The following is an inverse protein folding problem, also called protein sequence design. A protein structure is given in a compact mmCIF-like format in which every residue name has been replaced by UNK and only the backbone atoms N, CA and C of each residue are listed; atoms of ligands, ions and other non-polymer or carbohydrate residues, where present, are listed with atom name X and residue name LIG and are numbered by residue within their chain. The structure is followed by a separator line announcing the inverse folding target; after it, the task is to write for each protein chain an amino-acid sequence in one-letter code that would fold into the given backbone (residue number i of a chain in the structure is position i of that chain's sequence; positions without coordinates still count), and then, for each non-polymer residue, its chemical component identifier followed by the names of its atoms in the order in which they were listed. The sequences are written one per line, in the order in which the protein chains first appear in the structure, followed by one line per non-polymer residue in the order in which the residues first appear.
data_IF_232644088937
#
_entry.id   IF_232644088937
#
_cell.length_a   1.000
_cell.length_b   1.000
_cell.length_c   1.000
_cell.angle_alpha   90.00
_cell.angle_beta   90.00
_cell.angle_gamma   90.00
#
_symmetry.space_group_name_H-M   'P 1'
#
loop_
_entity.id
_entity.type
_entity.pdbx_description
1 polymer ?
#
# COMPACT_ATOMS: atom_id res chain seq x y z
N UNK A 1 2.07 -54.78 20.64
CA UNK A 1 2.94 -53.19 20.56
C UNK A 1 3.44 -53.51 18.94
N UNK A 2 3.60 -52.68 18.07
CA UNK A 2 2.84 -51.41 17.79
C UNK A 2 3.18 -50.67 15.80
N UNK A 3 1.67 -50.42 15.64
CA UNK A 3 1.77 -49.64 14.87
C UNK A 3 1.05 -48.29 14.88
N UNK A 4 2.41 -47.37 15.68
CA UNK A 4 1.92 -46.03 16.16
C UNK A 4 2.93 -44.96 15.60
N UNK A 5 4.08 -45.96 15.13
CA UNK A 5 4.99 -44.86 14.37
C UNK A 5 4.66 -44.22 13.21
N UNK A 6 3.67 -44.94 12.49
CA UNK A 6 3.55 -43.98 11.13
C UNK A 6 2.94 -42.92 10.49
N UNK A 7 1.81 -42.90 12.05
CA UNK A 7 0.33 -41.70 12.04
C UNK A 7 0.92 -40.25 12.25
N UNK A 8 2.37 -40.26 13.28
CA UNK A 8 2.98 -39.31 14.11
C UNK A 8 3.63 -38.23 12.46
N UNK A 9 4.31 -39.04 11.47
CA UNK A 9 4.94 -37.84 10.63
C UNK A 9 4.11 -37.33 9.15
N UNK A 10 2.91 -37.51 9.41
CA UNK A 10 1.80 -36.87 8.47
C UNK A 10 1.63 -35.89 9.00
N UNK A 11 1.22 -35.80 10.25
CA UNK A 11 0.61 -34.74 11.01
C UNK A 11 1.45 -33.45 11.20
N UNK A 12 2.71 -33.73 10.87
CA UNK A 12 3.98 -32.61 11.00
C UNK A 12 4.28 -31.47 9.89
N UNK A 13 3.78 -32.46 8.86
CA UNK A 13 3.45 -31.31 7.25
C UNK A 13 2.35 -30.39 6.65
N UNK A 14 1.18 -30.12 7.87
CA UNK A 14 0.20 -29.62 7.54
C UNK A 14 0.09 -28.48 8.66
N UNK A 15 1.32 -27.92 9.44
CA UNK A 15 1.64 -26.82 9.86
C UNK A 15 2.59 -25.80 9.56
N UNK A 16 3.27 -25.84 8.64
CA UNK A 16 4.30 -25.41 7.53
C UNK A 16 3.70 -24.27 6.47
N UNK A 17 2.12 -24.16 6.55
CA UNK A 17 1.91 -22.79 5.93
C UNK A 17 2.11 -21.62 7.13
N UNK A 18 3.17 -21.23 7.58
CA UNK A 18 3.71 -20.44 7.70
C UNK A 18 3.00 -19.44 7.28
N UNK A 19 1.74 -18.49 7.74
CA UNK A 19 0.86 -17.36 7.00
C UNK A 19 2.26 -16.62 6.81
N UNK A 20 2.65 -16.17 5.52
CA UNK A 20 3.45 -15.20 5.22
C UNK A 20 2.38 -13.95 5.27
N UNK A 21 2.97 -13.08 6.37
CA UNK A 21 2.55 -11.88 6.31
C UNK A 21 3.54 -10.98 5.33
N UNK A 22 3.11 -11.52 4.17
CA UNK A 22 3.78 -10.79 3.25
C UNK A 22 2.81 -9.77 2.97
N UNK A 23 3.93 -8.73 3.05
CA UNK A 23 3.28 -7.48 3.12
C UNK A 23 3.03 -6.77 1.14
N UNK A 24 2.30 -6.25 1.56
CA UNK A 24 1.87 -5.77 -0.36
C UNK A 24 2.53 -6.07 -1.13
N UNK A 25 2.19 -6.23 -2.11
CA UNK A 25 3.25 -6.55 -3.63
C UNK A 25 3.57 -5.12 -4.08
N UNK A 26 4.35 -4.57 -3.76
CA UNK A 26 4.76 -3.20 -4.01
C UNK A 26 5.46 -3.07 -4.93
N UNK A 27 6.35 -3.90 -6.20
CA UNK A 27 6.47 -4.12 -7.51
C UNK A 27 5.40 -3.70 -8.39
N UNK A 28 5.99 -3.17 -9.15
CA UNK A 28 7.34 -2.08 -9.55
C UNK A 28 7.32 -0.54 -8.75
N UNK A 29 6.84 -0.54 -8.28
CA UNK A 29 6.75 0.82 -7.55
C UNK A 29 7.29 0.68 -6.04
N UNK A 30 8.36 0.50 -5.93
CA UNK A 30 9.51 -0.07 -5.06
C UNK A 30 9.98 1.69 -4.11
N UNK A 31 10.27 2.82 -5.11
CA UNK A 31 10.49 3.92 -5.34
C UNK A 31 9.63 4.50 -4.79
N UNK A 32 8.48 4.37 -4.33
CA UNK A 32 7.37 4.91 -3.66
C UNK A 32 7.30 4.87 -2.20
N UNK A 33 7.71 5.65 -1.48
CA UNK A 33 7.92 5.79 0.23
C UNK A 33 6.91 5.49 0.51
N UNK A 34 6.89 4.44 1.92
CA UNK A 34 5.62 4.46 2.77
C UNK A 34 6.44 4.46 3.88
N UNK A 35 5.47 5.35 4.97
CA UNK A 35 5.87 5.61 5.95
C UNK A 35 6.37 4.73 7.05
N UNK A 36 7.13 4.54 7.90
CA UNK A 36 7.82 3.84 8.83
C UNK A 36 6.27 3.03 9.86
N UNK A 37 5.63 3.54 10.17
CA UNK A 37 4.71 3.10 11.25
C UNK A 37 3.32 2.92 9.99
N UNK A 38 3.14 3.00 8.97
CA UNK A 38 2.03 2.29 8.22
C UNK A 38 2.04 0.69 8.28
N UNK A 39 1.19 0.25 8.16
CA UNK A 39 0.89 -1.10 8.19
C UNK A 39 0.17 -1.38 6.84
N UNK A 40 0.27 -2.25 6.36
CA UNK A 40 -0.75 -2.94 5.08
C UNK A 40 -2.08 -3.33 6.00
N UNK A 41 -3.07 -3.07 5.11
CA UNK A 41 -4.36 -2.78 5.31
C UNK A 41 -5.51 -3.68 4.17
N UNK A 42 -6.29 -4.21 4.44
CA UNK A 42 -7.01 -4.98 3.60
C UNK A 42 -6.51 -6.22 2.65
N UNK A 43 -7.19 -7.02 2.00
CA UNK A 43 -6.87 -7.50 0.95
C UNK A 43 -7.68 -6.79 -0.45
N UNK A 44 -8.12 -6.12 -0.46
CA UNK A 44 -8.93 -5.37 -1.47
C UNK A 44 -7.57 -3.94 -1.92
N UNK A 45 -6.55 -4.55 -2.20
CA UNK A 45 -5.43 -4.08 -2.63
C UNK A 45 -5.31 -5.09 -4.23
N UNK A 46 -4.76 -4.32 -4.78
CA UNK A 46 -5.08 -4.92 -6.56
C UNK A 46 -3.46 -3.98 -7.30
N UNK A 47 -2.60 -4.68 -7.52
CA UNK A 47 -2.48 -4.61 -9.20
C UNK A 47 -2.19 -5.35 -10.43
N UNK A 48 -2.63 -4.49 -11.10
CA UNK A 48 -3.03 -4.45 -12.29
C UNK A 48 -2.14 -4.34 -13.61
N UNK A 49 -1.68 -5.45 -14.47
CA UNK A 49 -0.38 -5.50 -15.11
C UNK A 49 -0.71 -5.77 -16.85
N UNK A 50 -0.32 -4.66 -17.56
CA UNK A 50 -1.16 -4.47 -18.92
C UNK A 50 0.63 -4.52 -19.70
N UNK A 51 0.82 -4.30 -21.23
CA UNK A 51 1.63 -4.59 -22.04
C UNK A 51 1.63 -3.01 -22.24
N UNK A 52 0.53 -1.53 -21.64
CA UNK A 52 1.30 -0.35 -21.79
C UNK A 52 1.41 0.29 -20.01
N UNK A 53 0.58 -0.24 -19.73
CA UNK A 53 0.70 0.57 -17.77
C UNK A 53 0.76 -1.06 -17.10
N UNK A 54 1.37 -0.50 -15.83
CA UNK A 54 1.19 -1.48 -14.23
C UNK A 54 0.98 -0.60 -13.54
N UNK A 55 -0.70 -0.61 -12.74
CA UNK A 55 -1.37 0.07 -12.35
C UNK A 55 -0.98 -0.54 -10.64
N UNK A 56 -1.31 0.20 -9.35
CA UNK A 56 -1.92 -0.47 -8.34
C UNK A 56 -2.72 0.50 -7.44
N UNK A 57 -3.44 -0.40 -6.41
CA UNK A 57 -3.73 -0.06 -5.09
C UNK A 57 -3.66 -0.59 -4.16
N UNK A 58 -2.82 0.33 -3.72
CA UNK A 58 -2.08 -0.24 -2.04
C UNK A 58 -2.57 0.69 -1.02
N UNK A 59 -2.76 -0.22 0.04
CA UNK A 59 -3.94 0.63 1.30
C UNK A 59 -3.50 0.10 2.54
N UNK A 60 -2.74 1.12 3.23
CA UNK A 60 -2.21 1.14 4.84
C UNK A 60 -2.87 1.53 5.92
N UNK A 61 -2.72 1.42 6.64
CA UNK A 61 -3.20 2.47 8.36
C UNK A 61 -2.15 2.94 9.13
N UNK A 62 -2.46 4.03 9.17
CA UNK A 62 -1.34 4.63 10.43
C UNK A 62 -2.17 5.58 11.60
N UNK A 63 -1.80 5.51 12.64
CA UNK A 63 -1.96 5.94 13.66
C UNK A 63 -2.26 7.61 13.77
N UNK A 64 -1.56 8.05 12.78
CA UNK A 64 -1.25 9.69 12.57
C UNK A 64 -2.42 10.18 12.00
N UNK A 65 -3.04 11.51 12.31
CA UNK A 65 -4.08 12.22 11.66
C UNK A 65 -3.57 12.73 10.45
N UNK A 66 -4.35 12.36 9.50
CA UNK A 66 -4.84 13.45 8.08
C UNK A 66 -3.68 14.19 7.74
N UNK A 67 -3.71 15.48 8.44
CA UNK A 67 -2.18 16.44 8.21
C UNK A 67 -0.89 15.58 8.22
N UNK A 68 -0.61 15.37 9.90
CA UNK A 68 0.39 15.15 9.96
C UNK A 68 1.01 13.52 9.07
N UNK A 69 -0.08 12.67 8.52
CA UNK A 69 -0.14 11.63 7.76
C UNK A 69 0.55 12.14 6.21
N UNK A 70 -0.38 13.12 5.82
CA UNK A 70 0.35 14.43 4.52
C UNK A 70 1.48 14.95 4.89
N UNK A 71 1.79 15.34 5.94
CA UNK A 71 3.07 16.23 6.36
C UNK A 71 4.20 15.13 5.73
N UNK A 72 4.22 14.25 6.76
CA UNK A 72 5.08 12.86 6.21
C UNK A 72 5.30 12.53 4.46
N UNK A 73 4.04 12.52 3.67
CA UNK A 73 4.41 12.07 2.41
C UNK A 73 5.11 13.51 1.44
N UNK A 74 4.77 14.36 2.00
CA UNK A 74 5.33 15.77 1.45
C UNK A 74 6.79 15.87 1.80
N UNK A 75 7.19 14.93 2.87
CA UNK A 75 8.76 15.12 3.04
C UNK A 75 9.45 13.79 2.55
N UNK A 76 8.87 12.63 2.18
CA UNK A 76 9.11 11.41 1.55
C UNK A 76 9.23 11.29 0.59
N UNK A 77 8.19 12.12 -0.32
CA UNK A 77 8.11 11.84 -1.68
C UNK A 77 8.94 12.58 -2.86
N UNK A 78 9.50 14.21 -2.40
CA UNK A 78 10.51 14.61 -2.51
C UNK A 78 11.80 13.88 -3.11
N UNK A 79 12.27 13.11 -1.58
CA UNK A 79 13.12 12.20 -1.38
C UNK A 79 13.72 11.05 -2.42
N UNK A 80 12.60 10.24 -3.17
CA UNK A 80 12.59 9.32 -3.92
C UNK A 80 12.10 10.15 -5.14
N UNK A 81 12.23 11.39 -5.50
CA UNK A 81 12.19 11.99 -6.78
C UNK A 81 10.91 12.08 -7.39
N UNK A 82 9.95 11.93 -6.91
CA UNK A 82 8.52 12.29 -6.81
C UNK A 82 8.14 13.74 -6.73
N UNK A 83 7.31 14.42 -7.61
CA UNK A 83 6.96 16.18 -7.36
C UNK A 83 5.41 16.21 -7.00
N UNK A 84 4.69 16.68 -6.00
CA UNK A 84 3.72 17.08 -6.04
C UNK A 84 2.87 17.76 -7.52
N UNK A 85 1.88 17.43 -7.48
CA UNK A 85 1.26 18.30 -8.70
C UNK A 85 -0.02 19.28 -8.05
N UNK A 86 -1.04 18.64 -7.21
CA UNK A 86 -2.28 19.15 -7.00
C UNK A 86 -2.36 18.25 -5.38
N UNK A 87 -3.20 18.61 -4.57
CA UNK A 87 -3.78 18.49 -3.53
C UNK A 87 -4.94 19.09 -3.43
N UNK A 88 -5.87 18.39 -2.70
CA UNK A 88 -7.34 18.71 -2.22
C UNK A 88 -7.70 18.64 -1.21
N UNK A 89 -8.39 18.79 -0.27
CA UNK A 89 -9.25 18.39 0.95
C UNK A 89 -10.78 18.06 0.78
N UNK A 90 -11.32 17.21 1.41
CA UNK A 90 -12.57 16.74 0.92
C UNK A 90 -13.45 15.88 2.25
N UNK A 91 -14.35 15.81 2.38
CA UNK A 91 -15.07 14.95 3.22
C UNK A 91 -15.74 13.82 2.46
N UNK A 92 -15.78 12.34 2.88
CA UNK A 92 -16.71 11.43 2.38
C UNK A 92 -17.42 11.04 2.46
N UNK A 93 -18.67 10.40 1.43
CA UNK A 93 -19.91 10.48 2.22
C UNK A 93 -20.23 9.80 3.59
N UNK A 94 -19.38 9.01 3.73
CA UNK A 94 -19.43 8.70 5.27
C UNK A 94 -18.90 9.66 6.07
N UNK A 95 -18.43 10.83 5.93
CA UNK A 95 -18.57 12.41 6.88
C UNK A 95 -17.10 12.49 7.58
N UNK A 96 -16.40 11.20 7.04
CA UNK A 96 -14.83 11.53 7.23
C UNK A 96 -14.41 12.06 6.17
N UNK A 97 -13.34 13.13 7.03
CA UNK A 97 -12.39 14.01 6.44
C UNK A 97 -11.20 13.53 5.99
N UNK A 98 -10.77 14.07 4.70
CA UNK A 98 -9.65 13.14 4.09
C UNK A 98 -8.86 14.32 3.29
N UNK A 99 -7.51 14.36 2.77
CA UNK A 99 -7.24 14.99 1.57
C UNK A 99 -6.14 14.03 0.96
N UNK A 100 -6.07 14.45 -0.40
CA UNK A 100 -5.56 13.80 -1.46
C UNK A 100 -4.48 14.62 -2.08
N UNK A 101 -3.26 13.91 -1.88
CA UNK A 101 -1.84 15.20 -3.02
C UNK A 101 -1.46 13.48 -3.99
N UNK A 102 -1.89 14.59 -5.34
CA UNK A 102 -0.98 13.56 -6.44
C UNK A 102 0.09 14.48 -7.21
N UNK A 103 1.36 13.17 -7.19
CA UNK A 103 1.97 13.21 -7.37
C UNK A 103 3.02 12.63 -8.89
N UNK A 104 4.27 13.16 -9.38
CA UNK A 104 4.26 12.63 -10.55
C UNK A 104 5.77 12.35 -10.28
N UNK A 105 6.64 11.32 -11.24
CA UNK A 105 8.24 11.48 -11.32
C UNK A 105 8.24 10.53 -12.72
N UNK A 106 8.24 11.38 -13.70
CA UNK A 106 8.57 11.27 -15.28
C UNK A 106 6.78 11.00 -16.01
N UNK A 107 6.87 9.92 -16.36
CA UNK A 107 5.40 9.50 -16.96
C UNK A 107 4.52 8.66 -15.90
N UNK A 108 5.14 8.93 -14.34
CA UNK A 108 4.61 7.57 -13.69
C UNK A 108 3.80 8.52 -13.00
N UNK A 109 2.36 8.42 -12.28
CA UNK A 109 1.96 9.27 -11.45
C UNK A 109 1.38 8.20 -9.99
N UNK A 110 1.12 8.78 -8.79
CA UNK A 110 0.99 8.03 -7.47
C UNK A 110 -0.02 9.44 -7.22
N UNK A 111 -1.55 9.08 -6.92
CA UNK A 111 -2.02 9.69 -5.71
C UNK A 111 -2.14 8.76 -4.25
N UNK A 112 -1.80 9.19 -3.30
CA UNK A 112 -1.86 9.67 -1.99
C UNK A 112 -2.92 10.10 -1.74
N UNK A 113 -3.99 9.42 -1.37
CA UNK A 113 -5.15 10.03 -0.61
C UNK A 113 -4.87 9.14 1.05
N UNK A 114 -5.60 10.11 1.64
CA UNK A 114 -5.04 10.28 3.17
C UNK A 114 -6.57 10.14 4.05
N UNK A 115 -7.59 9.64 4.49
CA UNK A 115 -9.27 9.37 5.08
C UNK A 115 -9.07 9.35 6.79
N UNK A 116 -9.91 10.03 7.35
CA UNK A 116 -9.81 9.89 9.03
C UNK A 116 -10.96 7.96 8.68
N UNK A 117 -10.32 7.64 9.51
CA UNK A 117 -10.91 6.36 10.33
C UNK A 117 -11.78 6.96 11.49
N UNK A 118 -12.34 5.79 12.15
CA UNK A 118 -13.05 5.77 13.31
C UNK A 118 -11.79 5.27 14.39
N UNK A 119 -10.93 4.44 13.84
CA UNK A 119 -10.04 3.67 15.11
C UNK A 119 -8.53 4.65 14.13
N UNK A 120 -8.38 4.12 13.06
CA UNK A 120 -6.80 4.67 12.12
C UNK A 120 -6.84 5.19 11.40
N UNK A 121 -6.08 6.45 10.66
CA UNK A 121 -5.84 6.62 9.54
C UNK A 121 -5.99 5.96 8.29
N UNK A 122 -6.82 5.70 7.29
CA UNK A 122 -6.58 5.53 5.88
C UNK A 122 -5.91 6.13 4.69
N UNK A 123 -5.08 5.38 4.50
CA UNK A 123 -3.77 5.59 3.66
C UNK A 123 -4.01 4.97 2.03
N UNK A 124 -4.58 5.55 1.45
CA UNK A 124 -4.55 5.20 -0.25
C UNK A 124 -3.38 5.42 -0.97
N UNK A 125 -2.31 4.56 -1.67
CA UNK A 125 -1.36 4.48 -2.91
C UNK A 125 -2.50 4.25 -4.54
N UNK A 126 -2.61 5.08 -4.82
CA UNK A 126 -3.27 4.98 -6.53
C UNK A 126 -1.81 5.30 -7.08
N UNK A 127 -1.82 4.22 -8.32
CA UNK A 127 -0.33 4.35 -9.02
C UNK A 127 -0.52 4.11 -10.61
N UNK A 128 0.23 4.49 -11.10
CA UNK A 128 0.56 3.94 -12.93
C UNK A 128 1.81 4.23 -12.83
N UNK A 129 2.62 3.46 -13.34
CA UNK A 129 3.67 3.67 -14.29
C UNK A 129 3.92 2.97 -15.26
N UNK A 130 3.94 3.36 -16.37
CA UNK A 130 4.80 3.48 -17.96
C UNK A 130 5.79 2.49 -18.04
N UNK A 131 5.73 1.47 -18.83
CA UNK A 131 7.06 1.09 -19.57
C UNK A 131 7.73 2.26 -19.95
N UNK A 132 9.43 2.78 -19.61
CA UNK A 132 9.94 3.09 -19.96
C UNK A 132 10.04 2.53 -21.90
N UNK A 133 9.29 3.55 -22.48
CA UNK A 133 9.87 3.68 -24.19
C UNK A 133 10.67 3.54 -24.15
N UNK A 134 11.34 2.00 -24.88
CA UNK A 134 12.46 1.33 -25.56
C UNK A 134 13.10 2.89 -26.87
#
# INVERSE_FOLDING_TARGET
MRPVRALLVVCGLLLGACASTGGLPRQPFTDVPVGAEWQPYSRDWVVIETPGVTAAKLIYFTKTGVDATLAEVRRLMPQSGWKERATERFVNPEGFKGQWAEYAKGADVCRVTVIEGASATHVDLTLARRPATR
#
